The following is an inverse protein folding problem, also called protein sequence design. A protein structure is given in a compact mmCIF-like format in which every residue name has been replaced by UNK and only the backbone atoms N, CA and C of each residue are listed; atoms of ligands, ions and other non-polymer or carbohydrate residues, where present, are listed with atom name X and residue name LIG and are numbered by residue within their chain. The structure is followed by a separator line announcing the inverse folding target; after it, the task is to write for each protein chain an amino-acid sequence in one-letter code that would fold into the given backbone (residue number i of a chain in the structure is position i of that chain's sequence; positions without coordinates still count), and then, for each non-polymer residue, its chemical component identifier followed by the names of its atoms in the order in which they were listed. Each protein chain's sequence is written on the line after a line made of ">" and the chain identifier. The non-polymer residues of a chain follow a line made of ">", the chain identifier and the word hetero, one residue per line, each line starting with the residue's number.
data_IF_415050195944
#
_entry.id   IF_415050195944
#
_cell.length_a   1.000
_cell.length_b   1.000
_cell.length_c   1.000
_cell.angle_alpha   90.00
_cell.angle_beta   90.00
_cell.angle_gamma   90.00
#
_symmetry.space_group_name_H-M   'P 1'
#
loop_
_entity.id
_entity.type
_entity.pdbx_description
1 polymer ?
#
# COMPACT_ATOMS: atom_id res chain seq x y z
N UNK A 1 14.93 10.74 8.96
CA UNK A 1 13.43 11.08 9.37
C UNK A 1 12.42 11.60 8.14
N UNK A 2 13.22 12.89 7.39
CA UNK A 2 12.31 12.80 6.58
C UNK A 2 11.74 12.37 5.53
N UNK A 3 13.05 11.52 4.66
CA UNK A 3 13.00 10.67 3.36
C UNK A 3 11.67 9.78 3.79
N UNK A 4 12.24 9.20 5.27
CA UNK A 4 11.16 8.15 5.84
C UNK A 4 9.58 8.45 5.38
N UNK A 5 9.49 9.84 6.44
CA UNK A 5 8.31 10.00 6.78
C UNK A 5 7.60 10.30 5.03
N UNK A 6 8.07 10.94 3.64
CA UNK A 6 7.78 11.53 2.81
C UNK A 6 7.68 10.48 1.83
N UNK A 7 8.17 9.17 1.87
CA UNK A 7 8.39 7.61 1.25
C UNK A 7 6.98 6.86 1.80
N UNK A 8 6.85 6.74 3.15
CA UNK A 8 6.22 5.97 3.58
C UNK A 8 4.29 6.62 3.91
N UNK A 9 4.21 8.32 3.90
CA UNK A 9 2.98 8.48 3.48
C UNK A 9 2.58 8.87 1.85
N UNK A 10 3.42 9.19 0.89
CA UNK A 10 3.11 9.10 -0.43
C UNK A 10 2.55 7.76 -0.89
N UNK A 11 3.43 6.44 -0.44
CA UNK A 11 3.04 5.08 -0.58
C UNK A 11 1.72 4.77 -0.28
N UNK A 12 1.23 5.12 1.25
CA UNK A 12 0.05 5.16 1.21
C UNK A 12 -0.90 5.94 1.13
N UNK A 13 -1.18 6.54 0.38
CA UNK A 13 -1.61 7.70 -0.45
C UNK A 13 -1.75 6.69 -1.96
N UNK A 14 -0.95 6.58 -2.28
CA UNK A 14 -0.78 6.06 -3.53
C UNK A 14 -1.57 4.37 -3.38
N UNK A 15 -1.44 3.70 -2.60
CA UNK A 15 -1.79 2.58 -2.15
C UNK A 15 -3.48 2.62 -1.81
N UNK A 16 -3.67 3.61 -1.04
CA UNK A 16 -4.82 3.90 -0.49
C UNK A 16 -5.75 3.81 -2.01
N UNK A 17 -5.40 4.95 -2.87
CA UNK A 17 -6.17 5.31 -3.79
C UNK A 17 -6.55 4.40 -5.15
N UNK A 18 -4.89 3.17 -4.82
CA UNK A 18 -5.67 1.87 -5.43
C UNK A 18 -6.62 0.93 -5.33
N UNK A 19 -6.57 1.05 -3.88
CA UNK A 19 -7.62 0.18 -3.05
C UNK A 19 -9.32 1.33 -3.67
N UNK A 20 -9.23 1.72 -3.12
CA UNK A 20 -10.64 2.67 -4.05
C UNK A 20 -10.99 2.34 -5.36
N UNK A 21 -9.61 2.65 -6.18
CA UNK A 21 -10.11 2.40 -7.62
C UNK A 21 -10.36 0.72 -8.68
N UNK A 22 -9.50 0.22 -7.36
CA UNK A 22 -10.12 -1.45 -7.46
C UNK A 22 -11.79 -2.05 -6.95
N UNK A 23 -11.98 -1.42 -5.72
CA UNK A 23 -13.14 -1.27 -5.15
C UNK A 23 -14.72 -0.77 -6.13
N UNK A 24 -14.03 0.38 -6.76
CA UNK A 24 -14.90 1.02 -7.56
C UNK A 24 -15.23 0.42 -9.02
N UNK A 25 -13.97 -0.31 -9.68
CA UNK A 25 -14.36 -1.29 -10.80
C UNK A 25 -15.17 -2.72 -10.45
N UNK A 26 -14.84 -3.08 -9.38
CA UNK A 26 -15.78 -3.65 -8.90
C UNK A 26 -17.25 -3.89 -8.84
N UNK A 27 -17.49 -2.40 -8.29
CA UNK A 27 -18.95 -1.73 -7.92
C UNK A 27 -19.85 -1.41 -9.35
N UNK A 28 -18.45 -1.04 -10.76
CA UNK A 28 -19.01 -0.67 -11.96
C UNK A 28 -19.43 -1.52 -12.64
N UNK A 29 -18.43 -2.74 -12.41
CA UNK A 29 -18.19 -3.78 -13.74
C UNK A 29 -19.40 -5.12 -13.10
N UNK A 30 -19.81 -5.34 -14.70
CA UNK A 30 -21.11 -6.46 -14.36
C UNK A 30 -20.38 -7.49 -15.07
N UNK A 31 -20.64 -8.89 -14.39
CA UNK A 31 -20.50 -10.00 -14.41
C UNK A 31 -21.35 -11.17 -14.58
N UNK A 32 -21.83 -11.40 -15.82
CA UNK A 32 -22.64 -12.48 -16.39
C UNK A 32 -22.22 -13.94 -15.93
N UNK A 33 -22.76 -14.94 -14.98
CA UNK A 33 -22.61 -16.05 -14.82
C UNK A 33 -23.55 -17.30 -15.38
N UNK A 34 -24.10 -16.66 -15.79
CA UNK A 34 -25.60 -17.38 -16.33
C UNK A 34 -25.33 -18.29 -17.62
N UNK A 35 -26.03 -19.69 -16.87
CA UNK A 35 -25.44 -20.76 -17.73
C UNK A 35 -24.80 -21.25 -19.11
N UNK A 36 -24.70 -19.92 -20.19
CA UNK A 36 -24.67 -20.11 -21.19
C UNK A 36 -23.96 -19.89 -22.09
N UNK A 37 -23.23 -18.10 -21.10
CA UNK A 37 -22.68 -16.78 -21.94
C UNK A 37 -22.00 -16.58 -20.76
N UNK A 38 -20.56 -16.63 -20.22
CA UNK A 38 -19.41 -16.13 -19.89
C UNK A 38 -19.36 -14.60 -20.33
N UNK A 39 -20.34 -13.74 -19.47
CA UNK A 39 -19.75 -12.14 -20.30
C UNK A 39 -19.39 -11.40 -18.68
N UNK A 40 -17.47 -11.27 -19.40
CA UNK A 40 -17.25 -10.05 -18.58
C UNK A 40 -17.43 -8.65 -19.20
N UNK A 41 -18.06 -7.69 -18.24
CA UNK A 41 -17.49 -6.08 -18.75
C UNK A 41 -16.99 -5.25 -17.62
N UNK A 42 -16.07 -5.13 -17.97
CA UNK A 42 -14.67 -4.44 -16.90
C UNK A 42 -15.15 -2.82 -17.53
N UNK A 43 -15.68 -2.22 -16.16
CA UNK A 43 -15.56 -0.76 -16.43
C UNK A 43 -14.48 0.07 -15.70
N UNK A 44 -13.91 0.48 -15.95
CA UNK A 44 -12.35 1.64 -15.10
C UNK A 44 -13.02 2.70 -14.96
N UNK A 45 -13.61 3.03 -13.80
CA UNK A 45 -14.29 4.50 -12.88
C UNK A 45 -12.56 5.78 -13.22
N UNK A 46 -13.29 7.04 -13.31
CA UNK A 46 -12.63 7.89 -13.37
C UNK A 46 -11.69 7.81 -11.80
N UNK A 47 -11.71 6.88 -10.97
CA UNK A 47 -10.62 6.75 -9.58
C UNK A 47 -9.27 6.07 -10.24
N UNK A 48 -9.26 5.35 -11.30
CA UNK A 48 -7.99 5.01 -12.35
C UNK A 48 -6.95 6.24 -12.52
N UNK A 49 -7.72 6.61 -13.22
CA UNK A 49 -7.30 8.29 -13.43
C UNK A 49 -6.48 8.99 -12.35
N UNK A 50 -7.26 9.26 -11.60
CA UNK A 50 -6.70 9.83 -10.16
C UNK A 50 -5.58 9.15 -9.64
N UNK A 51 -5.92 8.15 -9.68
CA UNK A 51 -4.43 6.41 -9.26
C UNK A 51 -3.56 6.87 -10.08
N UNK A 52 -3.73 6.61 -11.60
CA UNK A 52 -2.50 7.10 -12.48
C UNK A 52 -1.89 7.73 -12.21
N UNK A 53 -2.40 9.09 -12.33
CA UNK A 53 -2.09 10.76 -11.99
C UNK A 53 -1.14 10.63 -10.94
N UNK A 54 -1.73 10.28 -9.49
CA UNK A 54 -1.00 10.47 -8.48
C UNK A 54 0.53 9.73 -7.98
N UNK A 55 0.42 8.06 -9.40
CA UNK A 55 1.57 7.94 -9.23
C UNK A 55 2.55 8.56 -9.99
N UNK A 56 2.40 9.28 -11.14
CA UNK A 56 2.62 10.30 -11.68
C UNK A 56 3.76 11.50 -10.91
N UNK A 57 2.85 12.01 -10.61
CA UNK A 57 3.03 12.99 -9.30
C UNK A 57 4.10 12.83 -8.38
N UNK A 58 3.69 11.57 -7.77
CA UNK A 58 4.65 11.11 -6.43
C UNK A 58 6.00 10.50 -7.08
N UNK A 59 5.89 9.76 -8.33
CA UNK A 59 7.32 9.72 -9.14
C UNK A 59 7.79 11.09 -9.10
N UNK A 60 7.33 11.70 -9.81
CA UNK A 60 7.93 13.39 -10.51
C UNK A 60 8.05 14.11 -8.69
N UNK A 61 7.64 14.00 -7.98
CA UNK A 61 8.07 14.15 -6.61
C UNK A 61 9.07 13.73 -5.86
N UNK A 62 9.31 12.13 -5.69
CA UNK A 62 10.24 11.50 -5.66
C UNK A 62 11.99 12.31 -5.74
N UNK A 63 11.82 12.24 -7.40
CA UNK A 63 12.86 13.24 -8.75
C UNK A 63 12.87 14.45 -8.07
N UNK A 64 11.93 15.27 -7.74
CA UNK A 64 12.19 16.86 -6.74
C UNK A 64 12.90 17.00 -5.83
N UNK A 65 12.30 16.07 -4.70
CA UNK A 65 12.83 15.77 -3.40
C UNK A 65 14.48 15.35 -3.58
N UNK A 66 14.66 14.56 -4.35
CA UNK A 66 16.23 14.42 -4.29
C UNK A 66 16.93 14.86 -4.93
N UNK A 67 16.30 15.72 -5.85
CA UNK A 67 17.32 17.40 -6.51
C UNK A 67 17.18 18.26 -5.23
N UNK A 68 16.57 18.75 -4.80
CA UNK A 68 16.02 19.74 -3.76
C UNK A 68 16.58 19.77 -2.10
N UNK A 69 16.10 18.52 -1.79
CA UNK A 69 15.59 18.44 -0.09
C UNK A 69 16.61 17.06 0.15
N UNK A 70 16.74 15.71 -0.57
CA UNK A 70 17.39 14.80 0.06
C UNK A 70 18.22 14.68 -0.57
N UNK A 71 19.57 15.22 -1.18
CA UNK A 71 21.15 15.45 -1.57
C UNK A 71 21.67 15.08 -0.02
N UNK A 72 21.05 16.24 0.69
CA UNK A 72 21.92 16.35 1.81
C UNK A 72 21.63 15.16 2.27
N UNK A 73 20.16 14.19 2.83
CA UNK A 73 20.39 13.59 3.54
C UNK A 73 20.42 12.43 2.52
N UNK A 74 21.77 11.94 1.97
CA UNK A 74 21.33 10.80 0.86
C UNK A 74 20.72 10.28 0.14
N UNK A 75 19.92 10.99 0.42
CA UNK A 75 18.25 10.25 -0.58
C UNK A 75 18.41 10.21 -2.16
N UNK A 76 18.15 8.81 -2.50
CA UNK A 76 17.88 8.74 -3.55
C UNK A 76 17.46 7.86 -4.18
N UNK A 77 16.74 8.18 -5.41
CA UNK A 77 14.78 7.93 -5.62
C UNK A 77 15.38 6.16 -6.20
N UNK A 78 16.11 5.95 -6.58
CA UNK A 78 16.42 4.65 -6.66
C UNK A 78 16.16 3.60 -4.95
N UNK A 79 16.78 4.35 -4.56
CA UNK A 79 16.84 3.47 -2.69
C UNK A 79 15.64 3.83 -2.07
N UNK A 80 15.08 4.98 -2.95
CA UNK A 80 13.98 5.22 -1.89
C UNK A 80 13.98 5.93 -0.14
N UNK A 81 13.12 4.75 0.67
CA UNK A 81 12.95 4.85 2.27
C UNK A 81 14.15 4.35 2.30
N UNK A 82 15.03 3.05 1.69
CA UNK A 82 15.99 2.39 1.80
C UNK A 82 17.29 3.30 2.11
N UNK A 83 17.37 4.34 1.54
CA UNK A 83 17.98 4.89 1.14
C UNK A 83 18.98 5.67 2.46
N UNK A 84 20.18 5.80 2.52
CA UNK A 84 20.87 5.58 4.46
C UNK A 84 22.46 5.97 3.64
N UNK A 85 22.03 7.75 4.60
CA UNK A 85 23.64 8.18 4.99
C UNK A 85 24.81 7.45 5.96
N UNK A 86 24.70 6.78 6.49
CA UNK A 86 25.15 6.74 7.74
C UNK A 86 24.85 5.33 7.59
N UNK A 87 25.60 4.58 8.65
CA UNK A 87 25.68 2.88 9.24
C UNK A 87 24.33 2.62 9.81
N UNK A 88 24.24 3.62 11.02
CA UNK A 88 22.86 3.71 11.70
C UNK A 88 21.62 3.72 11.10
N UNK A 89 21.37 4.34 10.13
CA UNK A 89 20.44 4.35 8.91
C UNK A 89 20.26 3.32 8.51
N UNK A 90 21.14 2.36 7.77
CA UNK A 90 21.20 0.99 7.13
C UNK A 90 20.78 -0.08 8.75
N UNK A 91 21.17 0.00 9.92
CA UNK A 91 20.66 -0.39 10.73
C UNK A 91 19.17 -0.38 11.24
N UNK A 92 18.94 0.37 11.21
CA UNK A 92 17.30 1.11 11.40
C UNK A 92 16.39 0.71 10.87
N UNK A 93 16.92 0.96 9.58
CA UNK A 93 15.60 0.33 8.25
C UNK A 93 15.70 -1.40 8.47
N UNK A 94 16.96 -1.55 7.95
CA UNK A 94 16.94 -3.21 8.68
C UNK A 94 16.18 -4.08 9.87
N UNK A 95 16.16 -3.05 10.96
CA UNK A 95 15.32 -3.64 12.09
C UNK A 95 14.14 -3.22 12.07
N UNK A 96 13.24 -2.13 11.41
CA UNK A 96 11.96 -1.63 11.03
C UNK A 96 11.73 -2.28 9.99
N UNK A 97 12.38 -3.08 9.01
CA UNK A 97 11.90 -3.76 8.08
C UNK A 97 11.72 -5.21 8.27
N UNK A 98 12.44 -5.56 9.31
CA UNK A 98 12.12 -7.28 10.03
C UNK A 98 11.03 -7.03 10.70
N UNK A 99 10.93 -6.33 11.30
CA UNK A 99 9.55 -5.74 12.37
C UNK A 99 8.42 -6.02 11.99
N UNK A 100 8.07 -4.89 10.67
CA UNK A 100 7.09 -4.73 9.62
C UNK A 100 6.98 -5.87 9.01
N UNK A 101 7.26 -7.05 8.34
CA UNK A 101 7.57 -8.67 7.89
C UNK A 101 7.16 -9.37 9.31
N UNK A 102 7.65 -9.44 10.43
CA UNK A 102 6.93 -9.91 11.20
C UNK A 102 5.28 -9.77 11.83
N UNK A 103 5.11 -8.03 11.62
CA UNK A 103 3.54 -7.78 12.02
C UNK A 103 2.62 -7.80 10.69
N UNK A 104 3.37 -8.04 9.65
CA UNK A 104 2.54 -8.29 8.75
C UNK A 104 1.92 -9.38 8.45
N UNK A 105 3.36 -10.74 8.97
CA UNK A 105 3.24 -11.98 8.86
C UNK A 105 1.20 -12.03 9.75
N UNK A 106 1.32 -11.86 10.79
CA UNK A 106 0.77 -11.72 11.86
C UNK A 106 -0.75 -11.49 11.13
N UNK A 107 -0.55 -9.91 10.95
CA UNK A 107 -1.79 -9.52 10.31
C UNK A 107 -2.32 -10.11 9.02
N UNK A 108 -2.01 -10.52 8.79
CA UNK A 108 -2.14 -11.29 7.27
C UNK A 108 -2.68 -12.71 7.84
N UNK A 109 -2.29 -13.48 9.03
CA UNK A 109 -2.97 -14.58 9.32
C UNK A 109 -4.16 -13.63 9.83
N UNK A 110 -4.63 -13.18 10.53
CA UNK A 110 -6.01 -12.60 10.85
C UNK A 110 -6.69 -12.10 10.26
N UNK A 111 -5.85 -11.21 8.80
CA UNK A 111 -6.93 -11.01 7.35
C UNK A 111 -7.58 -12.72 6.59
N UNK A 112 -6.63 -13.04 6.78
CA UNK A 112 -7.06 -14.64 6.24
C UNK A 112 -8.05 -15.43 6.91
N UNK A 113 -8.15 -15.42 8.14
CA UNK A 113 -8.90 -15.76 9.18
C UNK A 113 -10.65 -15.21 8.69
N UNK A 114 -10.62 -13.54 9.15
CA UNK A 114 -11.69 -12.93 9.20
C UNK A 114 -11.86 -13.21 7.70
N UNK A 115 -11.30 -13.38 5.98
CA UNK A 115 -11.53 -14.02 4.84
C UNK A 115 -12.48 -15.16 4.99
N UNK A 116 -11.79 -16.03 5.86
CA UNK A 116 -12.45 -17.64 6.03
C UNK A 116 -13.98 -17.90 6.87
N UNK A 117 -13.65 -17.11 7.85
CA UNK A 117 -14.79 -17.25 8.10
C UNK A 117 -16.10 -16.25 8.20
N UNK A 118 -15.49 -14.82 8.17
CA UNK A 118 -16.44 -13.89 7.56
C UNK A 118 -17.41 -13.78 6.06
N UNK A 119 -16.33 -14.96 5.54
CA UNK A 119 -17.19 -14.78 3.95
C UNK A 119 -18.67 -15.65 4.44
N UNK A 120 -18.78 -16.43 5.10
CA UNK A 120 -20.04 -16.98 4.82
C UNK A 120 -21.44 -16.26 5.64
N UNK A 121 -20.82 -15.03 6.29
CA UNK A 121 -22.32 -13.88 6.32
C UNK A 121 -22.31 -13.18 5.56
N UNK A 122 -21.81 -12.86 4.29
CA UNK A 122 -21.68 -12.21 3.20
C UNK A 122 -22.50 -12.84 2.74
N UNK A 123 -23.78 -12.12 1.61
CA UNK A 123 -25.15 -12.80 0.80
C UNK A 123 -24.65 -12.31 -0.68
N UNK A 124 -24.00 -10.43 -0.62
CA UNK A 124 -23.49 -10.35 -2.25
C UNK A 124 -22.45 -10.61 -2.47
N UNK A 125 -22.40 -10.89 -3.31
CA UNK A 125 -21.05 -11.57 -4.76
C UNK A 125 -20.33 -10.39 -4.36
N UNK A 126 -20.82 -9.07 -4.88
CA UNK A 126 -20.03 -7.76 -4.72
C UNK A 126 -19.58 -7.40 -3.78
N UNK A 127 -20.09 -7.72 -2.31
CA UNK A 127 -19.76 -6.91 -1.57
C UNK A 127 -18.63 -7.97 -1.01
N UNK A 128 -18.69 -8.92 -1.11
CA UNK A 128 -17.86 -10.12 -1.19
C UNK A 128 -16.41 -9.51 -1.83
N UNK A 129 -16.70 -9.56 -3.00
CA UNK A 129 -15.55 -9.06 -3.92
C UNK A 129 -14.80 -7.82 -3.30
N UNK A 130 -15.47 -6.75 -2.73
CA UNK A 130 -15.06 -5.35 -2.37
C UNK A 130 -14.15 -6.00 -0.81
N UNK A 131 -15.24 -6.29 0.03
CA UNK A 131 -14.21 -6.76 1.02
C UNK A 131 -12.76 -7.33 1.22
N UNK A 132 -12.67 -8.21 -0.11
CA UNK A 132 -11.51 -8.69 -0.09
C UNK A 132 -10.55 -7.72 -0.68
N UNK A 133 -11.04 -7.34 -1.60
CA UNK A 133 -10.11 -6.13 -1.98
C UNK A 133 -9.92 -5.14 -0.72
N UNK A 134 -10.70 -4.92 0.06
CA UNK A 134 -10.05 -4.12 1.36
C UNK A 134 -9.48 -4.48 1.74
N UNK A 135 -9.53 -6.02 2.45
CA UNK A 135 -9.25 -6.29 3.09
C UNK A 135 -7.41 -7.04 3.37
N UNK A 136 -7.09 -7.33 1.78
CA UNK A 136 -6.24 -7.63 1.27
C UNK A 136 -5.33 -6.55 1.03
N UNK A 137 -5.70 -5.48 0.64
CA UNK A 137 -5.45 -3.86 0.27
C UNK A 137 -4.89 -3.33 1.60
N UNK A 138 -5.73 -3.17 2.57
CA UNK A 138 -5.55 -2.95 4.21
C UNK A 138 -4.02 -3.41 4.58
N UNK A 139 -3.54 -4.55 4.33
CA UNK A 139 -1.97 -5.03 3.93
C UNK A 139 -1.36 -4.37 4.05
N UNK A 140 -0.97 -4.18 2.71
CA UNK A 140 -0.36 -3.05 2.41
C UNK A 140 -0.19 -1.72 2.84
N UNK A 141 -1.36 -0.95 3.35
CA UNK A 141 -1.21 0.11 4.06
C UNK A 141 -0.67 0.36 5.03
N UNK A 142 -0.94 -0.97 6.02
CA UNK A 142 -0.53 -1.58 7.20
C UNK A 142 0.93 -1.81 7.36
N UNK A 143 1.77 -2.37 6.23
CA UNK A 143 3.20 -2.51 6.29
C UNK A 143 3.38 -1.36 6.17
N UNK A 144 3.41 -0.28 5.39
CA UNK A 144 3.87 1.12 5.32
C UNK A 144 3.59 1.93 6.18
N UNK A 145 2.61 1.67 7.06
CA UNK A 145 2.16 2.41 8.53
C UNK A 145 3.00 1.81 9.86
N UNK A 146 2.94 0.39 9.40
CA UNK A 146 4.32 -0.33 10.92
C UNK A 146 5.60 -0.05 10.55
N UNK A 147 6.04 0.24 9.26
CA UNK A 147 7.67 0.48 8.89
C UNK A 147 7.77 2.05 9.28
N UNK A 148 6.70 2.72 9.35
CA UNK A 148 6.77 4.14 9.39
C UNK A 148 7.34 4.02 11.01
N UNK A 149 6.23 3.59 11.68
CA UNK A 149 5.98 3.41 12.99
C UNK A 149 7.38 2.71 13.84
N UNK A 150 7.79 1.41 13.68
CA UNK A 150 9.05 0.68 13.97
C UNK A 150 10.24 1.76 13.28
N UNK A 151 10.44 2.19 12.04
CA UNK A 151 11.38 3.43 12.18
C UNK A 151 11.56 4.29 13.14
N UNK A 152 10.66 4.73 13.59
CA UNK A 152 10.61 6.14 14.42
C UNK A 152 10.51 5.53 15.91
N UNK A 153 10.64 4.48 16.14
CA UNK A 153 10.78 3.65 17.61
C UNK A 153 12.24 3.18 18.05
N UNK A 154 12.65 2.74 16.77
CA UNK A 154 14.33 2.79 16.83
C UNK A 154 15.14 3.70 16.20
N UNK A 155 15.07 4.74 15.31
CA UNK A 155 15.71 5.45 15.78
C UNK A 155 15.50 6.76 16.59
N UNK A 156 14.73 6.44 17.78
CA UNK A 156 14.54 6.84 19.18
C UNK A 156 15.78 6.14 20.56
N UNK A 157 15.22 4.86 19.85
CA UNK A 157 16.45 3.83 20.53
C UNK A 157 17.78 4.14 20.90
N UNK A 158 18.38 3.97 19.63
CA UNK A 158 19.96 4.06 18.89
C UNK A 158 20.51 5.46 19.01
#
# INVERSE_FOLDING_TARGET
>A
MRKVLFEQIGNMIVATLFIIAACQTVAASTFSTADKSFSINVTFPFSWLIFLLAILFFSIARKLYEKKIGAADGYTQKEGELSAQDEREKIVGLEASKTTYRILLVYLAFVLLFFLFGNGFITSAITLRIMTILLFGSCLVFAFFTYLISWIVYDHRM
#
